data_IF_494271560628
#
_entry.id   IF_494271560628
#
_cell.length_a   1.000
_cell.length_b   1.000
_cell.length_c   1.000
_cell.angle_alpha   90.00
_cell.angle_beta   90.00
_cell.angle_gamma   90.00
#
_symmetry.space_group_name_H-M   'P 1'
#
loop_
_entity.id
_entity.type
_entity.pdbx_description
1 polymer ?
#
# COMPACT_ATOMS: atom_id res chain seq x y z
N UNK A 1 -5.68 2.39 2.49
CA UNK A 1 -4.19 2.99 1.79
C UNK A 1 -3.98 1.12 1.23
N UNK A 2 -3.55 0.63 1.64
CA UNK A 2 -3.84 -0.95 1.65
C UNK A 2 -4.47 -1.28 0.14
N UNK A 3 -5.59 -1.33 0.28
CA UNK A 3 -6.12 -1.33 -1.21
C UNK A 3 -5.41 -0.74 -2.57
N UNK A 4 -4.94 0.31 -2.27
CA UNK A 4 -4.03 1.19 -3.60
C UNK A 4 -2.90 0.31 -3.95
N UNK A 5 -2.23 0.18 -2.91
CA UNK A 5 -1.05 -1.21 -2.96
C UNK A 5 -1.10 -2.00 -3.35
N UNK A 6 -2.13 -2.81 -2.49
CA UNK A 6 -2.64 -3.95 -3.31
C UNK A 6 -3.32 -3.91 -4.43
N UNK A 7 -3.88 -3.14 -5.18
CA UNK A 7 -4.38 -2.91 -6.68
C UNK A 7 -3.27 -3.29 -7.36
N UNK A 8 -2.45 -3.26 -7.85
CA UNK A 8 -1.02 -3.73 -8.60
C UNK A 8 -0.90 -5.09 -8.44
N UNK A 9 -0.68 -5.75 -7.41
CA UNK A 9 -0.51 -7.33 -7.06
C UNK A 9 -1.12 -7.87 -7.37
N UNK A 10 -2.52 -7.56 -7.27
CA UNK A 10 -3.85 -8.35 -7.78
C UNK A 10 -4.14 -8.83 -8.74
N UNK A 11 -3.61 -7.20 -9.74
CA UNK A 11 -3.68 -7.21 -11.13
C UNK A 11 -3.01 -8.51 -12.10
N UNK A 12 -1.76 -8.57 -11.00
CA UNK A 12 -0.72 -9.68 -11.84
C UNK A 12 -1.19 -11.03 -11.32
N UNK A 13 -1.73 -11.36 -10.99
CA UNK A 13 -2.63 -12.53 -10.61
C UNK A 13 -1.65 -14.04 -9.94
N UNK A 14 -0.50 -13.26 -9.71
CA UNK A 14 0.72 -14.47 -9.39
C UNK A 14 0.83 -14.48 -7.79
N UNK A 15 0.23 -13.67 -7.13
CA UNK A 15 0.06 -14.06 -5.54
C UNK A 15 -1.00 -14.29 -5.11
N UNK A 16 -0.64 -15.24 -3.67
CA UNK A 16 -2.08 -15.32 -2.73
C UNK A 16 -2.27 -13.98 -1.87
N UNK A 17 -3.12 -14.02 -1.39
CA UNK A 17 -3.81 -13.07 -0.39
C UNK A 17 -2.67 -12.90 0.70
N UNK A 18 -1.82 -14.17 1.08
CA UNK A 18 -1.23 -13.63 1.95
C UNK A 18 -0.03 -13.28 1.68
N UNK A 19 0.58 -13.32 0.44
CA UNK A 19 1.68 -12.56 -0.49
C UNK A 19 1.55 -11.30 -0.59
N UNK A 20 0.12 -11.00 -0.89
CA UNK A 20 -0.05 -9.57 -1.10
C UNK A 20 0.28 -8.31 0.17
N UNK A 21 -0.61 -9.30 1.49
CA UNK A 21 -0.61 -9.00 2.50
C UNK A 21 0.54 -8.78 3.47
N UNK A 22 1.91 -9.13 2.81
CA UNK A 22 3.34 -9.18 3.37
C UNK A 22 3.95 -8.10 2.48
N UNK A 23 3.82 -8.00 1.41
CA UNK A 23 4.20 -6.86 0.43
C UNK A 23 3.39 -5.77 0.27
N UNK A 24 2.48 -5.46 0.70
CA UNK A 24 1.85 -4.18 0.84
C UNK A 24 2.13 -3.95 2.06
N UNK A 25 2.84 -4.80 3.17
CA UNK A 25 3.42 -4.04 4.51
C UNK A 25 4.87 -3.43 4.62
N UNK A 26 5.72 -4.13 3.27
CA UNK A 26 7.00 -3.97 2.95
C UNK A 26 6.70 -2.97 2.41
N UNK A 27 6.29 -2.60 0.94
CA UNK A 27 6.25 -1.25 0.31
C UNK A 27 5.79 0.44 1.24
N UNK A 28 4.90 -0.55 1.84
CA UNK A 28 4.53 0.91 3.14
C UNK A 28 5.49 1.20 4.11
N UNK A 29 6.83 0.13 4.52
CA UNK A 29 7.84 0.46 5.31
C UNK A 29 8.58 1.23 4.42
N UNK A 30 8.78 0.55 3.57
CA UNK A 30 9.73 1.68 2.53
C UNK A 30 9.15 2.98 2.28
N UNK A 31 8.07 3.12 2.51
CA UNK A 31 7.46 4.80 2.34
C UNK A 31 7.31 5.47 3.63
N UNK A 32 7.51 4.76 4.63
CA UNK A 32 7.55 5.27 5.83
C UNK A 32 5.45 5.50 6.11
N UNK A 33 5.00 4.24 6.19
CA UNK A 33 4.02 4.45 6.43
C UNK A 33 3.16 3.30 6.74
N UNK A 34 3.53 2.61 7.21
CA UNK A 34 3.57 1.13 7.65
C UNK A 34 2.45 1.00 8.92
N UNK A 35 2.15 2.32 9.51
CA UNK A 35 0.61 2.44 10.43
C UNK A 35 -0.45 3.19 9.63
N UNK A 36 -0.71 3.67 8.46
CA UNK A 36 -1.67 4.39 7.23
C UNK A 36 -2.13 2.94 6.60
N UNK A 37 -1.94 1.79 6.69
CA UNK A 37 -2.32 0.71 5.94
C UNK A 37 -3.81 0.57 5.72
N UNK A 38 -4.80 1.15 7.09
CA UNK A 38 -5.69 0.84 6.97
C UNK A 38 -6.54 2.25 6.93
N UNK A 39 -5.75 3.11 7.02
CA UNK A 39 -5.77 4.43 6.79
C UNK A 39 -6.93 5.15 5.29
N UNK A 40 -8.07 5.66 5.51
CA UNK A 40 -8.99 5.85 4.42
C UNK A 40 -7.53 7.55 3.66
N UNK A 41 -7.50 7.29 2.25
CA UNK A 41 -6.41 8.13 0.88
C UNK A 41 -6.76 9.47 1.56
N UNK A 42 -8.15 9.74 1.77
CA UNK A 42 -8.22 11.34 2.07
C UNK A 42 -8.03 12.01 3.45
N UNK A 43 -7.09 10.97 4.41
CA UNK A 43 -6.80 11.44 5.60
C UNK A 43 -5.47 11.76 5.33
N UNK A 44 -4.83 11.25 3.96
CA UNK A 44 -3.42 11.47 4.24
C UNK A 44 -2.74 13.25 3.62
N UNK A 45 -1.71 13.63 4.00
CA UNK A 45 -1.08 14.28 3.77
C UNK A 45 -1.05 14.85 2.09
N UNK A 46 -0.84 15.76 1.31
CA UNK A 46 -0.45 15.60 0.26
C UNK A 46 0.81 15.26 -0.35
N UNK A 47 1.69 14.93 0.53
CA UNK A 47 3.33 14.10 0.49
C UNK A 47 3.48 12.64 0.71
N UNK A 48 1.90 12.58 1.39
CA UNK A 48 1.98 10.87 2.08
C UNK A 48 0.96 10.34 0.87
N UNK A 49 0.13 11.65 -0.09
CA UNK A 49 -0.53 10.74 -1.31
C UNK A 49 0.60 10.26 -2.30
N UNK A 50 1.04 10.84 -2.19
CA UNK A 50 2.48 11.11 -3.41
C UNK A 50 3.71 9.99 -3.02
N UNK A 51 3.96 9.86 -1.65
CA UNK A 51 4.40 8.23 -1.32
C UNK A 51 3.50 6.73 -1.56
N UNK A 52 2.41 7.41 -1.17
CA UNK A 52 1.69 5.98 -1.67
C UNK A 52 1.33 5.61 -3.10
N UNK A 53 1.37 6.68 -3.83
CA UNK A 53 1.49 6.24 -5.60
C UNK A 53 2.38 5.99 -6.20
N UNK A 54 4.09 6.09 -5.25
CA UNK A 54 5.34 5.67 -5.43
C UNK A 54 5.18 4.00 -4.71
N UNK A 55 4.59 3.78 -3.78
CA UNK A 55 4.46 2.48 -3.07
C UNK A 55 3.43 0.90 -3.94
#
# INVERSE_FOLDING_TARGET
>A
VYDNVAFALRIHGRHTRAQIDARVRECLALVGLSDKADSYPARLSGGQKQRVAIA
#
